data_IF_985899638961
#
_entry.id   IF_985899638961
#
_cell.length_a   1.000
_cell.length_b   1.000
_cell.length_c   1.000
_cell.angle_alpha   90.00
_cell.angle_beta   90.00
_cell.angle_gamma   90.00
#
_symmetry.space_group_name_H-M   'P 1'
#
loop_
_entity.id
_entity.type
_entity.pdbx_description
1 polymer ?
#
# COMPACT_ATOMS: atom_id res chain seq x y z
N UNK A 1 22.45 27.95 -62.75
CA UNK A 1 21.16 28.42 -62.63
C UNK A 1 20.23 27.54 -62.13
N UNK A 2 20.33 26.36 -62.89
CA UNK A 2 19.21 25.44 -62.57
C UNK A 2 19.26 24.78 -61.26
N UNK A 3 20.04 24.54 -60.85
CA UNK A 3 20.26 23.77 -59.14
C UNK A 3 20.07 24.66 -58.36
N UNK A 4 20.07 26.09 -58.60
CA UNK A 4 19.53 27.02 -57.40
C UNK A 4 18.04 26.80 -57.60
N UNK A 5 17.55 26.99 -58.84
CA UNK A 5 15.95 27.45 -59.19
C UNK A 5 15.31 26.03 -58.67
N UNK A 6 16.14 25.06 -58.90
CA UNK A 6 15.07 23.64 -58.42
C UNK A 6 15.63 23.24 -56.96
N UNK A 7 16.05 24.05 -55.80
CA UNK A 7 16.56 23.75 -54.74
C UNK A 7 15.02 25.16 -53.95
N UNK A 8 15.07 25.92 -54.65
CA UNK A 8 14.25 27.01 -54.24
C UNK A 8 12.69 26.62 -54.34
N UNK A 9 12.24 25.87 -55.68
CA UNK A 9 11.14 25.55 -55.92
C UNK A 9 11.01 24.03 -54.77
N UNK A 10 11.79 23.42 -54.01
CA UNK A 10 11.85 22.11 -53.76
C UNK A 10 11.42 23.15 -52.14
N UNK A 11 11.96 24.20 -51.75
CA UNK A 11 11.62 25.22 -50.32
C UNK A 11 10.56 25.02 -50.54
N UNK A 12 9.93 26.01 -51.44
CA UNK A 12 8.72 26.43 -51.25
C UNK A 12 7.60 25.45 -51.54
N UNK A 13 7.60 24.44 -52.48
CA UNK A 13 6.65 23.23 -51.94
C UNK A 13 6.44 22.46 -51.17
N UNK A 14 7.43 22.41 -49.84
CA UNK A 14 8.10 21.75 -48.80
C UNK A 14 7.52 22.65 -47.64
N UNK A 15 7.45 23.90 -48.23
CA UNK A 15 7.13 24.92 -46.52
C UNK A 15 6.28 24.48 -46.15
N UNK A 16 5.19 24.87 -46.74
CA UNK A 16 3.38 24.24 -46.36
C UNK A 16 3.40 22.67 -45.27
N UNK A 17 4.27 21.83 -46.11
CA UNK A 17 4.19 20.78 -45.17
C UNK A 17 4.90 20.80 -44.07
N UNK A 18 6.07 21.12 -43.98
CA UNK A 18 6.99 21.54 -42.72
C UNK A 18 6.60 22.62 -41.38
N UNK A 19 5.74 23.58 -42.27
CA UNK A 19 4.84 24.66 -41.70
C UNK A 19 3.63 23.32 -40.48
N UNK A 20 3.15 22.56 -41.03
CA UNK A 20 1.98 21.93 -40.61
C UNK A 20 2.13 20.86 -39.60
N UNK A 21 3.12 20.28 -40.05
CA UNK A 21 4.10 19.17 -39.41
C UNK A 21 4.81 19.99 -38.04
N UNK A 22 5.45 21.37 -37.78
CA UNK A 22 5.79 21.87 -36.78
C UNK A 22 4.70 22.88 -35.86
N UNK A 23 3.46 23.12 -36.66
CA UNK A 23 2.15 23.55 -35.36
C UNK A 23 1.62 22.31 -34.71
N UNK A 24 2.07 20.98 -35.72
CA UNK A 24 1.25 19.73 -35.06
C UNK A 24 1.97 19.13 -33.62
N UNK A 25 3.65 19.37 -34.05
CA UNK A 25 4.53 18.98 -32.76
C UNK A 25 4.37 20.23 -32.00
N UNK A 26 3.84 21.55 -32.19
CA UNK A 26 3.40 22.21 -31.12
C UNK A 26 2.73 22.38 -30.59
N UNK A 27 1.48 21.70 -30.97
CA UNK A 27 -0.22 21.14 -30.44
C UNK A 27 0.58 20.14 -29.27
N UNK A 28 1.20 18.52 -29.99
CA UNK A 28 1.37 17.90 -28.95
C UNK A 28 2.20 18.24 -28.09
N UNK A 29 3.28 19.60 -28.49
CA UNK A 29 4.18 19.91 -26.84
C UNK A 29 2.98 21.14 -25.81
N UNK A 30 2.02 21.40 -26.22
CA UNK A 30 1.49 22.19 -25.91
C UNK A 30 0.55 21.36 -24.90
N UNK A 31 0.13 20.37 -25.76
CA UNK A 31 -0.72 18.98 -24.85
C UNK A 31 -0.08 18.86 -23.60
N UNK A 32 0.95 18.10 -24.15
CA UNK A 32 1.86 17.61 -23.05
C UNK A 32 2.60 18.60 -22.18
N UNK A 33 2.42 19.78 -21.96
CA UNK A 33 2.72 20.94 -21.29
C UNK A 33 1.40 21.08 -20.78
N UNK A 34 0.22 21.08 -20.92
CA UNK A 34 -0.57 21.31 -19.93
C UNK A 34 -0.34 20.26 -19.20
N UNK A 35 -0.46 20.42 -17.61
CA UNK A 35 0.86 19.78 -16.47
C UNK A 35 -0.94 19.02 -16.40
N UNK A 36 -0.59 17.44 -16.88
CA UNK A 36 -1.49 16.91 -16.73
C UNK A 36 -1.47 17.00 -15.28
N UNK A 37 -2.72 16.98 -14.71
CA UNK A 37 -3.37 17.07 -13.35
C UNK A 37 -2.48 15.59 -12.66
N UNK A 38 -1.64 15.97 -12.11
CA UNK A 38 -0.39 15.16 -11.68
C UNK A 38 -0.85 14.20 -11.01
N UNK A 39 -0.81 12.35 -11.47
CA UNK A 39 -2.08 11.89 -10.79
C UNK A 39 -1.49 11.31 -9.29
N UNK A 40 -1.80 11.96 -8.34
CA UNK A 40 -1.24 11.81 -6.79
C UNK A 40 -0.97 9.80 -7.09
N UNK A 41 0.53 9.90 -6.45
CA UNK A 41 0.93 8.42 -6.23
C UNK A 41 1.42 8.11 -4.70
N UNK A 42 0.17 7.26 -4.36
CA UNK A 42 0.67 6.71 -3.45
C UNK A 42 1.34 5.02 -2.63
N UNK A 43 2.56 5.42 -2.64
CA UNK A 43 3.19 4.29 -1.60
C UNK A 43 2.55 4.02 -0.51
N UNK A 44 1.89 2.64 -0.21
CA UNK A 44 1.38 2.03 1.23
C UNK A 44 1.47 0.62 1.78
N UNK A 45 1.59 0.70 3.04
CA UNK A 45 1.08 -1.12 3.24
C UNK A 45 -0.25 -1.35 3.26
N UNK A 46 -0.18 -2.32 2.40
CA UNK A 46 -1.62 -3.21 2.17
C UNK A 46 -2.76 -3.05 3.17
N UNK A 47 -3.95 -2.40 3.10
CA UNK A 47 -4.74 -2.02 3.42
C UNK A 47 -6.45 -2.19 2.92
N UNK A 48 -7.41 -3.12 2.98
CA UNK A 48 -8.74 -3.10 2.73
C UNK A 48 -8.90 -2.17 2.42
N UNK A 49 -9.09 -1.08 3.06
CA UNK A 49 -10.14 0.02 2.78
C UNK A 49 -9.43 1.28 1.85
N UNK A 50 -7.70 1.08 1.35
CA UNK A 50 -7.23 1.71 0.76
C UNK A 50 -7.18 0.69 -0.47
N UNK A 51 -7.29 -0.53 -0.63
CA UNK A 51 -7.61 -0.81 -2.10
C UNK A 51 -8.84 -0.93 -2.75
N UNK A 52 -9.47 0.10 -2.48
CA UNK A 52 -10.53 0.72 -2.77
C UNK A 52 -10.60 1.53 -3.43
N UNK A 53 -10.09 2.65 -3.00
CA UNK A 53 -9.32 4.00 -3.33
C UNK A 53 -9.36 4.24 -4.66
N UNK A 54 -8.03 3.72 -5.27
CA UNK A 54 -8.44 4.10 -6.87
C UNK A 54 -9.39 3.84 -7.58
N UNK A 55 -10.10 3.10 -7.01
CA UNK A 55 -11.86 2.64 -8.38
C UNK A 55 -12.73 4.15 -7.42
N UNK A 56 -12.95 4.47 -6.08
CA UNK A 56 -13.72 5.30 -6.05
C UNK A 56 -13.54 6.44 -6.07
N UNK A 57 -11.97 6.78 -6.68
CA UNK A 57 -11.39 8.26 -6.82
C UNK A 57 -11.53 8.50 -7.94
N UNK A 58 -11.22 7.49 -9.38
CA UNK A 58 -11.64 7.16 -10.75
C UNK A 58 -13.05 7.88 -10.77
N UNK A 59 -13.90 7.02 -10.20
CA UNK A 59 -15.83 7.51 -10.59
C UNK A 59 -15.70 8.55 -9.86
N UNK A 60 -14.84 9.60 -9.41
CA UNK A 60 -14.86 11.26 -8.86
C UNK A 60 -13.75 12.18 -9.95
N UNK A 61 -13.23 11.19 -11.29
CA UNK A 61 -12.72 12.09 -12.21
C UNK A 61 -11.59 12.74 -11.49
N UNK A 62 -10.44 11.69 -10.45
CA UNK A 62 -9.50 12.49 -10.04
C UNK A 62 -8.63 10.73 -9.61
N UNK A 63 -8.05 10.24 -10.44
CA UNK A 63 -7.49 8.92 -10.43
C UNK A 63 -6.10 9.22 -9.39
N UNK A 64 -5.87 8.18 -8.75
CA UNK A 64 -4.36 7.84 -8.05
C UNK A 64 -3.77 6.90 -8.11
N UNK A 65 -2.37 6.90 -8.28
CA UNK A 65 -1.78 5.57 -8.48
C UNK A 65 -1.32 5.18 -7.14
N UNK A 66 -1.68 4.02 -6.75
CA UNK A 66 -1.83 3.11 -5.63
C UNK A 66 -0.81 1.78 -5.95
N UNK A 67 0.06 1.82 -4.92
CA UNK A 67 1.55 0.80 -5.06
C UNK A 67 1.48 0.40 -3.89
N UNK A 68 1.24 -1.03 -3.56
CA UNK A 68 1.67 -1.85 -2.07
C UNK A 68 3.16 -1.85 -1.99
N UNK A 69 3.34 -1.67 -1.28
CA UNK A 69 4.62 -1.67 -0.64
C UNK A 69 5.00 -2.56 1.26
N UNK A 70 6.08 -2.62 2.20
CA UNK A 70 6.31 -2.93 3.48
C UNK A 70 5.97 -1.17 3.86
N UNK A 71 5.80 -1.20 4.81
CA UNK A 71 5.39 0.22 5.78
C UNK A 71 6.38 1.07 5.91
N UNK A 72 8.13 0.34 5.78
CA UNK A 72 9.23 1.09 5.82
C UNK A 72 9.74 1.26 4.43
N UNK A 73 9.24 0.78 3.74
CA UNK A 73 9.71 1.00 1.67
C UNK A 73 8.78 2.20 1.40
N UNK A 74 7.31 1.94 2.16
CA UNK A 74 6.85 3.29 1.77
C UNK A 74 7.09 4.49 1.83
N UNK A 75 7.24 4.27 3.63
CA UNK A 75 8.21 5.76 3.97
C UNK A 75 9.39 6.35 3.38
N UNK A 76 10.44 5.54 3.41
CA UNK A 76 11.47 5.63 2.60
C UNK A 76 11.13 6.07 0.84
N UNK A 77 10.27 5.57 0.35
CA UNK A 77 10.11 6.23 -1.02
C UNK A 77 8.96 7.48 -1.02
N UNK A 78 8.67 7.66 0.10
CA UNK A 78 8.00 9.39 0.67
C UNK A 78 9.31 10.00 0.76
N UNK A 79 10.39 9.96 1.43
CA UNK A 79 11.53 11.01 1.88
C UNK A 79 12.45 10.67 0.61
N UNK A 80 12.22 10.13 -0.27
CA UNK A 80 13.00 10.47 -1.57
C UNK A 80 12.27 10.92 -2.92
N UNK A 81 10.83 11.39 -2.16
CA UNK A 81 10.15 12.05 -3.32
C UNK A 81 9.43 11.42 -4.74
N UNK A 82 9.64 10.26 -4.10
CA UNK A 82 8.75 8.97 -4.93
C UNK A 82 7.61 8.76 -5.19
N UNK A 83 6.66 9.07 -4.14
CA UNK A 83 5.21 9.37 -4.25
C UNK A 83 4.65 10.79 -3.36
N UNK A 84 3.38 11.17 -3.20
CA UNK A 84 3.07 12.59 -2.54
C UNK A 84 2.51 11.99 -1.14
N UNK A 85 1.85 10.24 -1.18
CA UNK A 85 1.63 9.69 0.18
C UNK A 85 2.30 8.99 0.64
N UNK A 86 2.63 8.39 1.67
CA UNK A 86 2.91 7.15 2.41
C UNK A 86 1.98 6.53 3.13
N UNK A 87 1.68 5.50 3.08
CA UNK A 87 0.65 4.51 4.43
C UNK A 87 1.61 3.71 4.57
N UNK A 88 1.39 3.45 6.26
CA UNK A 88 2.13 2.63 7.15
C UNK A 88 1.17 2.33 8.54
N UNK A 89 1.67 1.38 8.57
CA UNK A 89 0.85 0.64 10.17
C UNK A 89 2.02 0.92 11.46
N UNK A 90 1.17 0.91 12.10
CA UNK A 90 2.04 1.76 13.91
C UNK A 90 1.43 0.62 15.07
N UNK A 91 1.60 -0.51 15.12
CA UNK A 91 1.33 -1.64 16.41
C UNK A 91 1.32 -0.84 18.01
N UNK A 92 0.37 -1.00 18.57
CA UNK A 92 0.29 -0.05 19.94
C UNK A 92 1.75 -1.14 20.81
N UNK A 93 1.76 -0.31 21.40
CA UNK A 93 2.92 -1.08 22.74
C UNK A 93 4.37 -0.59 22.57
N UNK A 94 5.16 -1.95 22.98
CA UNK A 94 6.60 -2.02 22.77
C UNK A 94 6.76 -2.53 21.47
N UNK A 95 6.02 -3.38 20.86
CA UNK A 95 6.46 -3.67 19.17
C UNK A 95 6.15 -2.14 18.62
N UNK A 96 5.10 -1.43 18.45
CA UNK A 96 5.23 -0.14 18.09
C UNK A 96 5.81 0.43 18.38
N UNK A 97 6.45 1.02 19.49
CA UNK A 97 7.94 1.89 19.92
C UNK A 97 9.04 1.70 19.18
N UNK A 98 9.58 0.08 18.99
CA UNK A 98 10.29 0.15 18.47
C UNK A 98 10.49 0.27 16.86
N UNK A 99 9.29 -0.12 15.96
CA UNK A 99 8.75 -0.28 14.70
C UNK A 99 8.99 1.55 14.16
N UNK A 100 8.52 2.62 15.41
CA UNK A 100 8.62 3.98 15.61
C UNK A 100 10.07 4.31 15.37
N UNK A 101 10.71 3.78 16.14
CA UNK A 101 12.21 4.35 16.08
C UNK A 101 12.91 4.21 14.58
N UNK A 102 12.36 2.86 13.57
CA UNK A 102 12.97 2.60 12.18
C UNK A 102 12.05 3.79 11.34
N UNK A 103 10.69 4.40 12.08
CA UNK A 103 10.11 5.45 10.81
C UNK A 103 10.50 6.74 11.01
N UNK A 104 11.29 7.04 12.28
CA UNK A 104 11.44 8.27 12.33
C UNK A 104 12.83 9.08 11.61
N UNK A 105 13.26 8.34 11.11
CA UNK A 105 14.35 9.17 10.00
C UNK A 105 13.69 9.59 8.99
N UNK A 106 12.63 9.15 8.66
CA UNK A 106 11.55 9.21 7.15
C UNK A 106 10.61 10.52 7.57
N UNK A 107 10.32 10.69 8.90
CA UNK A 107 9.28 11.58 9.19
C UNK A 107 9.95 12.95 9.58
N UNK A 108 9.35 14.14 9.16
CA UNK A 108 9.59 15.78 9.20
C UNK A 108 8.46 16.38 9.66
N UNK A 109 8.21 16.11 11.28
CA UNK A 109 6.68 17.04 11.76
C UNK A 109 6.86 18.00 11.17
N UNK A 110 7.45 19.31 11.02
CA UNK A 110 7.71 20.36 10.68
C UNK A 110 6.86 20.84 9.34
N UNK A 111 7.18 19.51 8.69
CA UNK A 111 7.17 19.56 7.30
C UNK A 111 6.03 19.06 6.47
N UNK A 112 5.57 17.75 7.19
CA UNK A 112 4.39 17.02 7.23
C UNK A 112 3.53 16.82 7.61
N UNK A 113 2.05 15.87 7.48
CA UNK A 113 1.05 16.10 8.45
C UNK A 113 1.15 14.57 8.31
N UNK A 114 0.83 13.78 9.64
CA UNK A 114 0.31 12.52 10.13
C UNK A 114 -0.79 12.14 10.07
N UNK A 115 -1.49 11.99 9.35
CA UNK A 115 -3.30 11.33 9.27
C UNK A 115 -3.15 9.97 9.46
N UNK A 116 -4.08 9.65 10.75
CA UNK A 116 -4.65 8.32 11.52
C UNK A 116 -5.75 8.10 10.59
N UNK A 117 -5.63 7.12 9.36
CA UNK A 117 -7.03 6.44 8.88
C UNK A 117 -7.81 5.66 9.40
N UNK A 118 -7.26 4.87 10.47
CA UNK A 118 -8.08 3.83 10.70
C UNK A 118 -7.27 3.02 11.93
N UNK A 119 -7.75 2.49 13.17
CA UNK A 119 -7.68 1.39 13.84
C UNK A 119 -7.91 0.19 13.57
N UNK A 120 -7.33 -0.66 13.99
CA UNK A 120 -7.66 -1.83 13.33
C UNK A 120 -7.03 -2.83 14.60
N UNK A 121 -7.62 -4.53 14.56
CA UNK A 121 -7.01 -5.45 15.27
C UNK A 121 -5.94 -6.51 14.50
N UNK A 122 -5.15 -6.80 15.01
CA UNK A 122 -3.85 -7.93 14.01
C UNK A 122 -4.63 -9.01 14.91
N UNK A 123 -4.74 -10.36 14.43
CA UNK A 123 -4.91 -11.57 15.46
C UNK A 123 -4.63 -12.74 14.59
N UNK A 124 -4.87 -14.09 15.33
CA UNK A 124 -4.68 -15.33 14.62
C UNK A 124 -5.93 -15.28 13.89
N UNK A 125 -6.35 -15.47 12.83
CA UNK A 125 -7.54 -16.31 11.90
C UNK A 125 -7.19 -17.28 12.24
N UNK A 126 -8.64 -18.18 12.72
CA UNK A 126 -8.94 -19.42 12.53
C UNK A 126 -10.36 -20.27 11.83
N UNK A 127 -10.27 -21.37 11.51
CA UNK A 127 -11.68 -21.57 11.33
C UNK A 127 -12.55 -21.79 11.67
N UNK A 128 -13.98 -21.16 11.43
CA UNK A 128 -15.12 -21.40 12.11
C UNK A 128 -15.12 -22.18 13.46
N UNK A 129 -15.52 -21.09 14.37
CA UNK A 129 -15.54 -22.41 15.80
C UNK A 129 -14.50 -22.44 16.56
N UNK A 130 -13.25 -22.66 15.83
CA UNK A 130 -11.29 -22.43 16.52
C UNK A 130 -11.61 -24.07 16.37
N UNK A 131 -11.47 -24.87 15.88
CA UNK A 131 -11.77 -26.27 16.17
C UNK A 131 -10.79 -26.89 16.68
N UNK A 132 -9.56 -25.92 16.61
CA UNK A 132 -7.52 -26.21 17.12
C UNK A 132 -7.19 -25.25 18.24
N UNK A 133 -8.58 -24.85 19.29
CA UNK A 133 -8.85 -24.27 20.11
C UNK A 133 -7.59 -23.58 20.55
N UNK A 134 -7.41 -22.34 19.53
CA UNK A 134 -6.13 -21.85 19.36
C UNK A 134 -6.68 -20.32 20.27
N UNK A 135 -5.58 -19.94 21.29
CA UNK A 135 -5.98 -18.85 22.82
C UNK A 135 -4.86 -18.04 22.57
N UNK A 136 -3.42 -18.12 21.69
CA UNK A 136 -2.64 -17.23 21.62
C UNK A 136 -1.76 -17.86 20.62
N UNK A 137 -0.61 -16.86 20.45
CA UNK A 137 0.66 -17.46 19.60
C UNK A 137 1.47 -18.24 20.16
N UNK A 138 1.50 -18.82 21.17
CA UNK A 138 2.01 -20.40 21.80
C UNK A 138 1.15 -21.76 21.41
N UNK A 139 -0.09 -21.10 21.12
CA UNK A 139 -0.74 -22.11 20.40
C UNK A 139 -0.44 -22.77 19.28
N UNK A 140 0.16 -22.07 18.17
CA UNK A 140 0.62 -22.01 17.23
C UNK A 140 1.66 -23.21 17.01
N UNK A 141 2.53 -23.70 18.40
CA UNK A 141 3.37 -24.77 18.21
C UNK A 141 3.04 -26.24 18.36
N UNK A 142 1.86 -26.14 17.96
CA UNK A 142 1.07 -27.62 18.59
C UNK A 142 1.05 -28.49 17.01
N UNK A 143 1.19 -29.49 17.00
CA UNK A 143 1.59 -30.20 15.90
C UNK A 143 0.84 -30.61 14.74
N UNK A 144 -0.43 -30.13 15.26
CA UNK A 144 -1.42 -30.76 14.37
C UNK A 144 -2.54 -28.91 13.88
N UNK A 145 -1.51 -27.84 13.77
CA UNK A 145 -2.11 -26.86 13.93
C UNK A 145 -0.93 -26.57 12.40
N UNK A 146 -1.75 -26.27 11.01
CA UNK A 146 -1.04 -26.03 10.04
C UNK A 146 -0.93 -24.73 9.66
N UNK A 147 -0.16 -23.80 10.26
CA UNK A 147 -0.37 -21.90 9.72
C UNK A 147 0.19 -21.16 8.99
N UNK A 148 -0.48 -20.70 8.26
CA UNK A 148 -0.05 -20.11 6.88
C UNK A 148 0.17 -18.96 7.32
N UNK A 149 1.71 -17.95 6.52
CA UNK A 149 2.53 -16.80 6.56
C UNK A 149 1.92 -15.75 5.87
N UNK A 150 2.31 -14.57 6.08
CA UNK A 150 2.72 -13.48 5.26
C UNK A 150 4.02 -13.21 4.66
N UNK A 151 4.16 -13.17 3.13
CA UNK A 151 5.29 -12.64 2.38
C UNK A 151 6.14 -12.08 3.16
N UNK A 152 7.78 -12.50 3.31
CA UNK A 152 8.79 -11.32 3.76
C UNK A 152 8.70 -9.47 3.64
N UNK A 153 8.99 -8.82 4.59
CA UNK A 153 8.59 -7.49 4.42
C UNK A 153 7.35 -7.20 4.91
N UNK A 154 5.97 -8.12 4.55
CA UNK A 154 4.92 -7.62 5.34
C UNK A 154 4.38 -7.04 6.32
N UNK A 155 4.18 -6.04 7.07
CA UNK A 155 4.09 -5.60 8.57
C UNK A 155 3.51 -6.60 9.18
N UNK A 156 2.63 -7.32 8.92
CA UNK A 156 2.40 -9.01 9.48
C UNK A 156 3.26 -9.93 10.04
N UNK A 157 3.64 -9.74 8.99
CA UNK A 157 5.04 -10.73 9.10
C UNK A 157 6.00 -10.31 10.41
N UNK A 158 6.35 -8.97 10.09
CA UNK A 158 7.59 -8.54 10.87
C UNK A 158 6.68 -8.53 12.48
N UNK A 159 5.53 -8.22 12.65
CA UNK A 159 4.59 -8.25 13.52
C UNK A 159 4.97 -9.91 14.30
N UNK A 160 4.63 -11.05 13.15
CA UNK A 160 4.53 -11.94 13.98
C UNK A 160 6.12 -12.83 14.41
N UNK A 161 7.15 -12.05 13.28
CA UNK A 161 8.59 -12.56 14.24
C UNK A 161 9.02 -12.04 15.45
N UNK A 162 8.45 -10.74 15.25
CA UNK A 162 8.49 -10.06 16.52
C UNK A 162 7.88 -10.99 17.81
N UNK A 163 6.95 -11.29 17.91
CA UNK A 163 5.73 -11.70 18.56
C UNK A 163 6.76 -13.74 19.07
N UNK A 164 7.13 -13.94 18.00
CA UNK A 164 7.62 -15.83 18.11
C UNK A 164 8.80 -15.16 19.36
N UNK A 165 9.80 -14.23 19.09
CA UNK A 165 10.99 -13.67 19.69
C UNK A 165 10.55 -13.38 21.21
N UNK A 166 9.31 -12.68 21.42
CA UNK A 166 8.98 -12.01 22.58
C UNK A 166 8.69 -13.23 23.22
N UNK A 167 7.87 -14.12 22.73
CA UNK A 167 7.52 -15.13 23.61
C UNK A 167 8.41 -16.63 23.71
N UNK A 168 9.64 -16.00 22.98
CA UNK A 168 10.99 -17.55 23.25
C UNK A 168 10.81 -18.67 21.68
N UNK A 169 9.37 -18.17 21.27
CA UNK A 169 9.17 -19.27 20.03
C UNK A 169 10.19 -19.63 19.00
N UNK A 170 10.90 -20.64 18.69
CA UNK A 170 11.74 -20.78 17.69
C UNK A 170 10.51 -20.84 16.32
N UNK A 171 10.97 -20.20 15.30
CA UNK A 171 10.04 -19.97 14.08
C UNK A 171 10.17 -21.46 13.51
N UNK A 172 11.13 -22.40 13.48
CA UNK A 172 10.91 -23.96 12.99
C UNK A 172 10.00 -24.98 13.64
N UNK A 173 8.94 -24.25 14.88
CA UNK A 173 8.48 -25.47 15.41
C UNK A 173 6.89 -24.60 15.18
N UNK A 174 6.73 -23.84 14.40
CA UNK A 174 5.72 -23.27 14.01
C UNK A 174 5.46 -24.22 12.07
N UNK A 175 4.52 -25.29 12.47
CA UNK A 175 4.10 -25.75 11.03
C UNK A 175 3.53 -24.85 10.15
N UNK A 176 4.07 -25.24 9.04
CA UNK A 176 3.79 -23.91 7.73
C UNK A 176 4.48 -22.47 7.96
N UNK A 177 5.20 -22.20 8.77
CA UNK A 177 5.94 -20.78 8.91
C UNK A 177 6.63 -20.41 7.22
N UNK A 178 7.06 -21.47 6.57
CA UNK A 178 7.65 -21.37 5.49
C UNK A 178 6.54 -20.73 4.18
N UNK A 179 5.54 -21.65 4.59
CA UNK A 179 3.71 -21.21 3.57
C UNK A 179 3.65 -19.80 3.56
N UNK A 180 3.53 -19.27 3.00
CA UNK A 180 3.24 -17.75 2.17
C UNK A 180 2.02 -17.44 1.35
N UNK A 181 1.28 -16.33 1.66
CA UNK A 181 0.69 -15.69 1.35
C UNK A 181 0.38 -14.39 1.06
N UNK A 182 0.20 -13.33 -0.32
CA UNK A 182 0.34 -11.86 -0.36
C UNK A 182 -0.77 -11.04 0.20
N UNK A 183 -1.44 -11.35 0.98
CA UNK A 183 -3.11 -10.75 1.12
C UNK A 183 -3.38 -11.16 2.61
N UNK A 184 -3.74 -9.97 3.03
CA UNK A 184 -5.17 -10.85 4.55
C UNK A 184 -5.79 -11.62 3.96
N UNK A 185 -6.56 -11.48 2.45
CA UNK A 185 -8.03 -11.98 2.55
C UNK A 185 -7.57 -13.46 1.71
N UNK A 186 -6.00 -13.28 0.96
CA UNK A 186 -5.26 -14.62 0.57
C UNK A 186 -5.30 -15.83 1.67
N UNK A 187 -4.70 -15.66 2.81
CA UNK A 187 -4.49 -16.14 3.63
C UNK A 187 -6.06 -16.42 4.82
N UNK A 188 -6.54 -15.72 4.43
CA UNK A 188 -8.38 -16.08 5.18
C UNK A 188 -8.84 -16.93 3.98
N UNK A 189 -8.40 -16.49 2.68
CA UNK A 189 -9.07 -18.07 1.99
C UNK A 189 -8.98 -19.02 1.96
N UNK A 190 -7.22 -19.37 2.36
CA UNK A 190 -6.70 -20.49 2.61
C UNK A 190 -7.00 -21.57 3.65
N UNK A 191 -7.56 -20.34 4.89
CA UNK A 191 -8.03 -21.14 6.11
C UNK A 191 -9.51 -21.66 6.18
N UNK A 192 -10.49 -20.89 5.11
CA UNK A 192 -11.80 -20.70 4.93
C UNK A 192 -12.03 -22.12 4.23
N UNK A 193 -11.25 -22.34 3.11
CA UNK A 193 -10.81 -23.53 2.29
C UNK A 193 -10.16 -25.08 2.31
N UNK A 194 -9.89 -24.70 4.37
CA UNK A 194 -9.04 -26.19 5.01
C UNK A 194 -7.79 -26.27 4.48
N UNK A 195 -7.45 -25.28 3.44
CA UNK A 195 -5.90 -25.78 3.15
C UNK A 195 -5.11 -25.42 4.71
N UNK A 196 -5.30 -24.41 5.75
CA UNK A 196 -4.48 -23.46 6.42
C UNK A 196 -5.62 -23.94 8.00
N UNK A 197 -4.97 -24.08 8.95
CA UNK A 197 -5.67 -23.84 9.99
C UNK A 197 -5.46 -22.95 11.21
N UNK A 198 -4.65 -21.65 10.39
CA UNK A 198 -4.22 -20.54 11.39
C UNK A 198 -3.07 -19.96 10.14
N UNK A 199 -3.88 -18.37 10.50
CA UNK A 199 -3.09 -17.31 10.18
C UNK A 199 -2.74 -15.97 10.60
N UNK A 200 -1.92 -15.18 10.62
CA UNK A 200 -2.26 -13.61 10.92
C UNK A 200 -2.71 -12.89 10.22
N UNK A 201 -3.43 -12.42 10.30
CA UNK A 201 -4.18 -11.23 9.51
C UNK A 201 -5.04 -10.06 10.08
N UNK A 202 -5.96 -9.12 9.66
CA UNK A 202 -6.60 -8.22 10.65
C UNK A 202 -8.13 -8.92 10.82
N UNK A 203 -9.06 -8.23 11.67
CA UNK A 203 -9.97 -8.55 11.93
C UNK A 203 -11.12 -8.49 10.51
N UNK A 204 -10.84 -7.44 10.21
CA UNK A 204 -11.54 -7.11 9.14
C UNK A 204 -11.61 -8.25 7.92
N UNK A 205 -10.31 -9.23 7.63
CA UNK A 205 -10.27 -10.36 6.93
C UNK A 205 -11.04 -11.66 7.00
N UNK A 206 -10.80 -11.88 8.68
CA UNK A 206 -11.79 -13.08 9.12
C UNK A 206 -13.23 -12.76 9.07
N UNK A 207 -13.63 -11.58 9.67
CA UNK A 207 -15.29 -11.17 9.02
C UNK A 207 -15.54 -11.72 7.79
N UNK A 208 -14.62 -11.05 6.61
CA UNK A 208 -15.18 -11.35 5.16
C UNK A 208 -15.26 -12.79 4.45
N UNK A 209 -14.67 -13.59 5.28
CA UNK A 209 -14.54 -15.23 4.80
C UNK A 209 -15.29 -16.01 6.26
N UNK A 210 -15.77 -15.30 7.31
CA UNK A 210 -16.70 -15.42 7.90
C UNK A 210 -15.72 -16.60 9.26
N UNK A 211 -14.35 -16.29 9.21
CA UNK A 211 -13.71 -17.49 10.53
C UNK A 211 -13.51 -16.58 11.61
N UNK A 212 -13.12 -17.07 12.56
CA UNK A 212 -12.97 -17.12 13.86
C UNK A 212 -11.59 -16.42 13.99
N UNK A 213 -11.67 -15.20 14.79
CA UNK A 213 -10.45 -14.35 15.08
C UNK A 213 -10.23 -14.56 16.75
N UNK A 214 -8.75 -14.96 17.27
CA UNK A 214 -8.24 -14.48 18.45
C UNK A 214 -7.39 -13.32 17.99
N UNK A 215 -7.85 -12.28 18.57
CA UNK A 215 -7.40 -10.85 18.81
C UNK A 215 -5.76 -11.02 19.68
N UNK A 216 -4.75 -10.76 19.13
CA UNK A 216 -3.55 -10.15 19.78
C UNK A 216 -3.25 -8.83 20.43
N UNK A 217 -3.40 -7.69 19.08
CA UNK A 217 -3.03 -6.35 19.75
C UNK A 217 -3.77 -5.46 18.58
N UNK A 218 -4.00 -4.03 19.04
CA UNK A 218 -4.30 -2.96 18.07
C UNK A 218 -3.10 -2.43 17.62
N UNK A 219 -3.61 -1.66 16.50
CA UNK A 219 -2.65 -1.12 15.44
C UNK A 219 -2.89 0.26 14.82
N UNK A 220 -2.80 1.14 14.77
CA UNK A 220 -3.09 2.56 14.04
C UNK A 220 -2.86 2.32 12.24
N UNK A 221 -3.31 2.52 11.32
CA UNK A 221 -3.25 3.10 10.40
C UNK A 221 -2.64 4.55 9.79
N UNK A 222 -1.69 5.11 9.41
CA UNK A 222 -1.47 6.10 9.07
C UNK A 222 -1.19 6.62 7.76
N UNK A 223 -1.65 7.10 6.84
CA UNK A 223 -1.06 8.30 5.86
C UNK A 223 -0.06 9.03 6.84
N UNK A 224 1.04 9.41 5.68
CA UNK A 224 1.42 10.93 6.01
C UNK A 224 2.44 11.40 4.65
N UNK A 225 1.86 12.50 4.30
CA UNK A 225 1.81 13.52 2.96
C UNK A 225 2.67 14.97 3.62
N UNK A 226 3.39 15.80 2.89
CA UNK A 226 3.85 16.98 2.98
C UNK A 226 2.67 18.22 3.00
N UNK A 227 3.25 18.95 3.91
CA UNK A 227 1.69 20.01 4.17
C UNK A 227 1.32 20.93 2.91
N UNK A 228 2.08 21.45 2.48
CA UNK A 228 2.25 22.08 1.04
C UNK A 228 1.48 21.17 0.06
N UNK A 229 1.18 20.00 -0.07
CA UNK A 229 0.59 18.82 -0.91
C UNK A 229 -1.05 19.25 -0.49
N UNK A 230 -1.17 19.71 0.73
CA UNK A 230 -2.79 19.30 1.41
C UNK A 230 -3.68 20.32 0.58
N UNK A 231 -3.17 21.21 -0.08
CA UNK A 231 -4.01 22.49 -0.71
C UNK A 231 -4.00 22.24 -2.17
N UNK A 232 -3.92 21.04 -2.61
CA UNK A 232 -3.95 20.54 -4.49
C UNK A 232 -5.08 19.91 -4.23
N UNK A 233 -5.85 20.05 -5.56
CA UNK A 233 -7.45 19.64 -5.36
C UNK A 233 -7.67 18.33 -5.16
N UNK A 234 -6.55 17.40 -5.82
CA UNK A 234 -6.70 15.93 -6.08
C UNK A 234 -6.43 15.60 -4.16
N UNK A 235 -5.65 16.33 -3.31
CA UNK A 235 -5.70 15.72 -2.10
C UNK A 235 -6.44 16.01 -1.53
N UNK A 236 -7.30 17.48 -1.45
CA UNK A 236 -8.50 17.75 -0.95
C UNK A 236 -9.31 16.04 -1.02
N UNK A 237 -9.67 16.37 -1.98
CA UNK A 237 -11.10 15.70 -2.79
C UNK A 237 -10.66 13.84 -1.96
N UNK A 238 -9.43 13.36 -1.95
CA UNK A 238 -8.95 12.47 -1.20
C UNK A 238 -9.26 12.05 0.29
N UNK A 239 -8.63 13.36 1.02
CA UNK A 239 -8.79 13.51 2.33
C UNK A 239 -10.32 14.01 2.95
N UNK A 240 -11.13 14.02 1.62
CA UNK A 240 -12.50 14.25 2.38
C UNK A 240 -13.02 13.45 1.65
N UNK A 241 -12.49 12.21 0.78
CA UNK A 241 -13.30 10.62 0.94
C UNK A 241 -13.03 10.24 1.98
N UNK A 242 -11.41 10.06 2.37
CA UNK A 242 -11.03 9.28 3.92
C UNK A 242 -11.59 9.99 4.90
N UNK A 243 -12.25 10.84 5.51
CA UNK A 243 -13.18 11.74 5.97
C UNK A 243 -14.35 10.90 6.21
N UNK A 244 -14.89 10.19 5.49
CA UNK A 244 -16.26 9.60 5.03
C UNK A 244 -17.48 10.78 5.22
N UNK A 245 -17.04 11.62 4.13
CA UNK A 245 -18.56 12.43 3.51
C UNK A 245 -18.60 11.99 2.25
#
# INVERSE_FOLDING_TARGET
IRLLDLDAQIREMLAPQLAAAAEQMARGLAEAATPARAVPRIHASHDLALALLPARMAKQGQPVDLQFHGSLESLASFAEGRCEIAGFHCPEGAVGATLWQQYKPYLRPRQQVLIRLAKRTQGIMVAPGNPKKLRGIRDLTKSNVRFLNRQSGAGTRLLFDWLLRENGIAARTIAGYGDVELTHSAVAAMIASGHADAGLGVEAAARQFDLGFVPLLKEDYFLVTRRELLRQPALESLFALLKGN
#
